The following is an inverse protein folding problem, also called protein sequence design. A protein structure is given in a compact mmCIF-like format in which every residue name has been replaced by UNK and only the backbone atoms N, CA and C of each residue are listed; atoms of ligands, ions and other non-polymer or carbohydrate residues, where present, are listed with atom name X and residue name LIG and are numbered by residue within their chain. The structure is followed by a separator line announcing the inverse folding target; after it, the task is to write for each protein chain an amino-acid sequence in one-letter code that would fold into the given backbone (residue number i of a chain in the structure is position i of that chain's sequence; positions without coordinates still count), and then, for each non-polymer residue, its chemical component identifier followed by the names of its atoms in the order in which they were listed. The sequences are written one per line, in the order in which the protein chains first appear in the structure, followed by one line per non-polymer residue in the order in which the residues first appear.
data_IF_139828005859
#
_entry.id   IF_139828005859
#
_cell.length_a   1.000
_cell.length_b   1.000
_cell.length_c   1.000
_cell.angle_alpha   90.00
_cell.angle_beta   90.00
_cell.angle_gamma   90.00
#
_symmetry.space_group_name_H-M   'P 1'
#
loop_
_entity.id
_entity.type
_entity.pdbx_description
1 polymer ?
#
# COMPACT_ATOMS: atom_id res chain seq x y z
N UNK A 1 -25.47 21.50 -42.94
CA UNK A 1 -26.31 21.66 -41.79
C UNK A 1 -26.68 20.11 -41.30
N UNK A 2 -25.87 19.59 -40.90
CA UNK A 2 -26.18 18.60 -40.56
C UNK A 2 -26.29 18.19 -38.87
N UNK A 3 -27.35 17.28 -38.55
CA UNK A 3 -28.04 16.91 -37.06
C UNK A 3 -28.51 17.02 -35.96
N UNK A 4 -29.65 17.25 -35.57
CA UNK A 4 -30.47 17.78 -34.48
C UNK A 4 -29.94 16.80 -32.97
N UNK A 5 -29.96 17.40 -32.03
CA UNK A 5 -29.41 16.89 -30.64
C UNK A 5 -30.44 15.75 -30.05
N UNK A 6 -30.11 15.22 -29.44
CA UNK A 6 -30.84 13.81 -28.97
C UNK A 6 -30.97 14.44 -27.48
N UNK A 7 -31.92 14.83 -27.06
CA UNK A 7 -32.53 14.80 -25.50
C UNK A 7 -33.84 14.16 -25.35
N UNK A 8 -33.19 12.90 -24.71
CA UNK A 8 -34.67 12.11 -23.94
C UNK A 8 -33.99 11.98 -22.30
N UNK A 9 -34.48 12.79 -21.37
CA UNK A 9 -34.66 12.59 -20.35
C UNK A 9 -35.73 12.16 -19.34
N UNK A 10 -35.53 10.62 -19.43
CA UNK A 10 -36.56 9.60 -18.39
C UNK A 10 -36.43 9.43 -17.39
N UNK A 11 -37.44 10.41 -16.89
CA UNK A 11 -38.01 10.35 -15.16
C UNK A 11 -38.69 9.42 -14.41
N UNK A 12 -37.26 8.09 -13.95
CA UNK A 12 -38.28 7.29 -13.38
C UNK A 12 -39.00 7.38 -12.14
N UNK A 13 -40.20 7.32 -11.59
CA UNK A 13 -40.48 7.53 -10.21
C UNK A 13 -40.28 6.05 -10.00
N UNK A 14 -39.98 5.82 -8.37
CA UNK A 14 -39.63 4.78 -7.65
C UNK A 14 -41.05 5.14 -6.79
N UNK A 15 -41.78 4.61 -6.30
CA UNK A 15 -43.25 4.41 -5.51
C UNK A 15 -42.59 3.70 -3.92
N UNK A 16 -42.86 4.89 -3.20
CA UNK A 16 -42.72 4.02 -1.83
C UNK A 16 -44.00 2.88 -1.33
N UNK A 17 -43.44 1.89 -1.21
CA UNK A 17 -44.51 1.10 -0.49
C UNK A 17 -44.05 0.91 1.22
N UNK A 18 -45.49 0.98 1.75
CA UNK A 18 -45.36 0.73 3.23
C UNK A 18 -44.97 -0.74 3.52
N UNK A 19 -43.91 -0.66 4.09
CA UNK A 19 -43.98 -2.61 4.62
C UNK A 19 -44.59 -2.56 6.10
N UNK A 20 -45.54 -3.63 5.92
CA UNK A 20 -46.30 -3.97 7.31
C UNK A 20 -45.90 -4.38 8.53
N UNK A 21 -46.23 -3.93 10.32
CA UNK A 21 -46.10 -3.84 11.02
C UNK A 21 -46.51 -5.48 11.81
N UNK A 22 -46.08 -6.50 11.55
CA UNK A 22 -46.57 -7.55 12.54
C UNK A 22 -45.50 -8.35 12.99
N UNK A 23 -45.65 -8.40 14.16
CA UNK A 23 -45.81 -9.40 15.71
C UNK A 23 -44.28 -9.94 16.01
N UNK A 24 -44.47 -10.11 17.47
CA UNK A 24 -43.80 -10.33 18.43
C UNK A 24 -43.00 -11.43 18.73
N UNK A 25 -42.00 -11.49 19.15
CA UNK A 25 -40.60 -12.13 19.88
C UNK A 25 -40.50 -12.18 21.31
N UNK A 26 -40.68 -13.59 21.73
CA UNK A 26 -41.05 -13.29 22.91
C UNK A 26 -39.45 -13.29 23.95
N UNK A 27 -39.61 -12.47 24.99
CA UNK A 27 -38.59 -12.28 25.46
C UNK A 27 -38.09 -13.59 26.15
N UNK A 28 -37.39 -14.77 25.94
CA UNK A 28 -36.86 -15.93 27.12
C UNK A 28 -35.65 -15.14 27.46
N UNK A 29 -36.15 -14.79 28.81
CA UNK A 29 -34.78 -14.60 30.08
C UNK A 29 -34.24 -16.01 30.13
N UNK A 30 -32.79 -16.17 29.51
CA UNK A 30 -31.78 -16.82 30.23
C UNK A 30 -31.83 -16.60 31.25
N UNK A 31 -31.12 -17.25 32.65
CA UNK A 31 -30.35 -16.72 33.53
C UNK A 31 -28.80 -16.69 33.34
N UNK A 32 -28.57 -15.19 33.39
CA UNK A 32 -27.18 -14.52 33.13
C UNK A 32 -26.49 -15.80 34.36
N UNK A 33 -25.70 -16.54 34.19
CA UNK A 33 -24.71 -17.18 35.03
C UNK A 33 -23.48 -16.13 35.13
N UNK A 34 -23.54 -15.40 36.27
CA UNK A 34 -22.21 -14.77 36.69
C UNK A 34 -20.82 -15.50 35.98
N UNK A 35 -20.48 -15.06 35.48
CA UNK A 35 -18.79 -15.36 34.59
C UNK A 35 -18.30 -14.20 35.25
N UNK A 36 -17.69 -13.91 36.60
CA UNK A 36 -16.65 -13.72 37.03
C UNK A 36 -15.36 -13.44 36.06
N UNK A 37 -15.37 -12.63 35.27
CA UNK A 37 -14.09 -13.02 34.18
C UNK A 37 -12.97 -11.97 35.08
N UNK A 38 -12.29 -12.83 35.50
CA UNK A 38 -11.04 -12.14 36.57
C UNK A 38 -10.37 -11.46 35.40
N UNK A 39 -10.45 -10.21 35.63
CA UNK A 39 -9.26 -8.96 35.35
C UNK A 39 -8.16 -9.17 35.81
N UNK A 40 -7.61 -9.96 34.79
CA UNK A 40 -5.78 -10.34 35.18
C UNK A 40 -5.54 -8.53 34.40
N UNK A 41 -5.30 -7.96 35.25
CA UNK A 41 -4.48 -6.46 35.30
C UNK A 41 -2.88 -7.35 35.31
N UNK A 42 -3.00 -8.33 33.89
CA UNK A 42 -1.63 -7.90 33.63
C UNK A 42 -1.13 -6.07 33.01
N UNK A 43 -0.89 -5.73 33.29
CA UNK A 43 0.17 -4.30 32.99
C UNK A 43 1.03 -4.37 32.28
N UNK A 44 1.13 -5.35 30.68
CA UNK A 44 2.22 -5.74 30.01
C UNK A 44 2.14 -4.39 29.55
N UNK A 45 3.70 -3.59 29.96
CA UNK A 45 4.03 -2.36 29.51
C UNK A 45 4.71 -2.86 28.13
N UNK A 46 3.99 -2.57 27.09
CA UNK A 46 4.14 -2.79 25.90
C UNK A 46 4.63 -1.93 25.33
N UNK A 47 6.66 -2.52 25.82
CA UNK A 47 7.44 -1.51 24.86
C UNK A 47 7.15 -1.04 23.56
N UNK A 48 6.90 0.25 23.87
CA UNK A 48 6.83 0.99 22.03
C UNK A 48 7.71 0.84 21.36
N UNK A 49 8.59 0.18 20.84
CA UNK A 49 9.23 0.23 19.82
C UNK A 49 9.33 1.04 18.57
N UNK A 50 9.90 2.25 19.18
CA UNK A 50 9.94 3.24 17.98
C UNK A 50 11.04 2.90 16.60
N UNK A 51 10.05 3.04 15.36
CA UNK A 51 11.14 2.43 14.46
C UNK A 51 12.35 3.19 14.73
N UNK A 52 13.69 2.58 14.40
CA UNK A 52 14.61 3.86 13.93
C UNK A 52 14.38 4.86 13.16
N UNK A 53 14.56 5.84 13.17
CA UNK A 53 14.42 7.16 11.77
C UNK A 53 15.48 6.93 11.00
N UNK A 54 15.16 7.63 9.64
CA UNK A 54 15.53 7.59 8.75
C UNK A 54 17.10 8.20 8.42
N UNK A 55 18.46 7.24 8.16
CA UNK A 55 19.53 8.20 7.91
C UNK A 55 19.71 9.43 7.08
N UNK A 56 20.81 10.23 7.54
CA UNK A 56 21.32 11.25 6.45
C UNK A 56 20.91 10.74 5.05
N UNK A 57 22.04 10.25 4.80
CA UNK A 57 21.98 9.48 3.30
C UNK A 57 20.81 9.43 2.62
N UNK A 58 19.86 8.31 3.39
CA UNK A 58 18.15 8.02 2.85
C UNK A 58 18.00 9.15 2.76
N UNK A 59 17.57 10.29 3.65
CA UNK A 59 16.66 11.58 3.45
C UNK A 59 17.62 12.35 2.45
N UNK A 60 18.66 12.59 1.90
CA UNK A 60 19.49 13.19 1.06
C UNK A 60 18.74 12.48 -0.47
N UNK A 61 18.89 11.36 -1.01
CA UNK A 61 18.34 10.34 -1.56
C UNK A 61 17.13 10.77 -1.77
N UNK A 62 16.05 11.10 -1.43
CA UNK A 62 14.82 11.05 -0.90
C UNK A 62 14.45 12.50 -2.04
N UNK A 63 15.25 13.31 -1.22
CA UNK A 63 15.26 14.94 -1.62
C UNK A 63 16.12 15.19 -3.08
N UNK A 64 16.79 14.29 -3.24
CA UNK A 64 17.76 14.55 -4.36
C UNK A 64 17.10 13.86 -5.68
N UNK A 65 16.48 12.73 -5.44
CA UNK A 65 15.96 11.53 -6.75
C UNK A 65 14.45 11.14 -6.50
N UNK A 66 14.11 11.33 -5.41
CA UNK A 66 12.51 11.07 -5.74
C UNK A 66 11.57 12.57 -5.69
N UNK A 67 12.20 13.61 -5.11
CA UNK A 67 11.54 14.67 -5.06
C UNK A 67 10.95 15.31 -6.45
N UNK A 68 11.35 15.03 -7.57
CA UNK A 68 11.11 15.26 -8.99
C UNK A 68 10.06 14.72 -9.63
N UNK A 69 9.02 13.43 -8.76
CA UNK A 69 7.91 12.79 -8.98
C UNK A 69 7.03 12.89 -8.21
N UNK A 70 7.54 13.97 -7.22
CA UNK A 70 6.32 14.54 -5.92
C UNK A 70 5.44 15.53 -6.51
N UNK A 71 4.20 15.82 -6.60
CA UNK A 71 3.41 17.08 -6.93
C UNK A 71 4.30 17.92 -5.97
N UNK A 72 4.18 19.47 -6.46
CA UNK A 72 4.69 21.07 -6.32
C UNK A 72 4.43 20.67 -4.46
N UNK A 73 2.80 20.48 -4.17
CA UNK A 73 2.46 21.04 -3.13
C UNK A 73 2.68 20.00 -2.11
N UNK A 74 3.23 18.81 -2.47
CA UNK A 74 3.47 17.94 -1.18
C UNK A 74 4.41 17.77 -1.08
N UNK A 75 5.66 18.37 -1.75
CA UNK A 75 7.56 17.77 -2.30
C UNK A 75 8.10 18.25 -0.71
N UNK A 76 7.59 19.59 0.10
CA UNK A 76 7.97 19.32 1.38
C UNK A 76 7.63 18.87 2.14
N UNK A 77 6.50 17.94 2.49
CA UNK A 77 5.77 17.32 3.47
C UNK A 77 6.59 15.69 3.42
N UNK A 78 6.73 15.26 1.72
CA UNK A 78 7.27 14.01 1.71
C UNK A 78 8.74 13.57 1.37
N UNK A 79 9.29 15.12 1.24
CA UNK A 79 10.72 15.00 0.39
C UNK A 79 11.49 16.41 0.92
N UNK A 80 11.39 16.06 2.40
CA UNK A 80 11.36 17.52 3.04
C UNK A 80 13.07 17.62 2.98
N UNK A 81 13.72 19.02 2.73
CA UNK A 81 15.35 19.70 2.42
C UNK A 81 16.17 18.90 4.13
N UNK A 82 17.08 18.03 3.65
CA UNK A 82 17.44 17.39 4.91
C UNK A 82 19.04 18.17 5.03
N UNK A 83 18.44 17.82 6.94
CA UNK A 83 19.14 19.26 7.55
C UNK A 83 20.90 18.42 8.08
N UNK A 84 21.80 18.54 8.03
CA UNK A 84 23.09 17.75 8.67
C UNK A 84 23.26 17.82 10.09
N UNK A 85 22.78 18.79 10.90
CA UNK A 85 22.76 19.04 12.31
C UNK A 85 21.10 18.93 12.83
N UNK A 86 21.34 17.61 13.49
CA UNK A 86 20.15 16.89 14.60
C UNK A 86 20.04 18.17 15.95
N UNK A 87 20.62 18.56 16.59
CA UNK A 87 20.32 19.86 17.08
C UNK A 87 19.39 20.77 17.11
N UNK A 88 18.75 21.00 15.94
CA UNK A 88 18.08 22.27 15.52
C UNK A 88 16.71 22.06 15.01
N UNK A 89 16.39 20.81 15.41
CA UNK A 89 14.79 20.23 14.90
C UNK A 89 13.62 20.53 16.10
N UNK A 90 13.62 21.12 16.76
CA UNK A 90 12.18 21.31 17.19
C UNK A 90 11.88 23.07 17.43
N UNK A 91 11.35 23.83 16.24
CA UNK A 91 10.97 24.88 16.64
C UNK A 91 10.61 25.14 14.48
N UNK A 92 8.87 25.65 15.00
CA UNK A 92 8.55 25.50 13.60
C UNK A 92 8.84 27.12 12.36
N UNK A 93 8.07 26.80 10.96
CA UNK A 93 7.76 28.22 10.80
C UNK A 93 8.16 28.92 10.37
N UNK A 94 8.83 29.52 8.96
CA UNK A 94 8.31 30.60 8.13
C UNK A 94 9.36 30.48 7.00
N UNK A 95 8.77 31.08 5.96
CA UNK A 95 9.25 31.69 4.69
C UNK A 95 10.71 32.70 4.55
N UNK A 96 11.07 32.02 3.70
CA UNK A 96 12.32 33.28 3.30
C UNK A 96 12.73 32.62 1.80
N UNK A 97 12.25 33.98 0.65
CA UNK A 97 13.06 33.49 -0.68
C UNK A 97 14.73 34.01 -0.25
N UNK A 98 15.12 32.84 -1.56
CA UNK A 98 16.71 32.74 -1.19
C UNK A 98 16.87 32.89 -2.59
N UNK A 99 17.16 33.65 -3.63
CA UNK A 99 17.46 33.81 -5.09
C UNK A 99 18.77 33.09 -5.02
N UNK A 100 19.49 32.71 -5.86
CA UNK A 100 20.73 32.21 -6.32
C UNK A 100 21.00 30.81 -7.14
N UNK A 101 21.99 30.86 -7.79
CA UNK A 101 22.01 31.21 -9.25
C UNK A 101 21.61 29.85 -10.18
N UNK A 102 21.12 30.08 -11.34
CA UNK A 102 20.79 29.20 -12.38
C UNK A 102 22.55 28.67 -13.21
N UNK A 103 23.03 27.58 -12.08
CA UNK A 103 24.18 26.93 -13.26
C UNK A 103 23.54 25.82 -13.98
N UNK A 104 23.28 26.41 -15.20
CA UNK A 104 22.79 25.66 -15.96
C UNK A 104 24.03 24.23 -16.71
N UNK A 105 23.59 23.13 -15.28
CA UNK A 105 24.78 21.85 -16.07
C UNK A 105 23.79 21.23 -16.82
N UNK A 106 24.11 21.29 -18.24
CA UNK A 106 23.16 20.53 -19.24
C UNK A 106 23.80 19.33 -19.17
N UNK A 107 23.29 18.36 -18.43
CA UNK A 107 23.22 17.03 -17.86
C UNK A 107 22.63 16.61 -18.27
N UNK A 108 22.50 16.14 -19.99
CA UNK A 108 22.00 14.81 -21.18
C UNK A 108 21.96 13.77 -20.37
N UNK A 109 21.17 13.61 -19.53
CA UNK A 109 20.95 12.53 -18.82
C UNK A 109 20.34 11.93 -20.25
N UNK A 110 20.69 10.89 -21.32
CA UNK A 110 20.50 10.28 -21.94
C UNK A 110 19.90 8.89 -21.11
N UNK A 111 18.28 9.53 -21.75
CA UNK A 111 17.21 8.84 -20.91
C UNK A 111 17.41 7.21 -21.66
N UNK A 112 17.88 6.41 -21.22
CA UNK A 112 18.11 5.02 -22.05
C UNK A 112 17.11 4.30 -21.18
N UNK A 113 15.87 4.94 -21.62
CA UNK A 113 14.59 3.57 -21.63
C UNK A 113 15.26 2.23 -21.69
N UNK A 114 15.66 2.13 -20.71
CA UNK A 114 15.93 0.06 -20.42
C UNK A 114 14.52 -0.30 -20.71
N UNK A 115 14.50 -0.95 -22.05
CA UNK A 115 13.47 -1.85 -22.49
C UNK A 115 13.17 -2.19 -21.23
N UNK A 116 11.70 -2.65 -20.84
CA UNK A 116 10.82 -3.05 -19.68
C UNK A 116 11.73 -4.22 -19.82
N UNK A 117 12.13 -4.80 -18.27
CA UNK A 117 13.16 -6.24 -18.39
C UNK A 117 11.52 -7.41 -17.93
N UNK A 118 11.68 -7.78 -19.00
CA UNK A 118 10.30 -8.71 -19.19
C UNK A 118 11.02 -9.65 -17.79
N UNK A 119 10.06 -10.18 -16.67
CA UNK A 119 10.53 -10.69 -15.90
C UNK A 119 11.06 -12.38 -16.35
N UNK A 120 12.34 -12.35 -16.11
CA UNK A 120 12.52 -13.88 -16.42
C UNK A 120 11.83 -14.80 -15.85
N UNK A 121 10.98 -15.81 -16.92
CA UNK A 121 10.45 -16.98 -15.99
C UNK A 121 11.30 -17.79 -15.50
N UNK A 122 10.54 -18.47 -13.92
CA UNK A 122 11.36 -19.16 -13.28
C UNK A 122 11.85 -20.47 -13.50
N UNK A 123 12.87 -21.01 -13.61
CA UNK A 123 12.99 -22.41 -13.81
C UNK A 123 12.85 -23.45 -12.89
N UNK A 124 12.31 -24.54 -13.03
CA UNK A 124 12.30 -25.56 -11.86
C UNK A 124 13.46 -25.95 -11.86
N UNK A 125 13.86 -26.24 -10.70
CA UNK A 125 15.06 -27.02 -10.34
C UNK A 125 15.24 -28.04 -10.21
N UNK A 126 13.72 -29.23 -10.40
CA UNK A 126 14.04 -30.46 -10.26
C UNK A 126 13.90 -31.16 -12.05
N UNK A 127 12.66 -30.61 -12.59
CA UNK A 127 12.46 -31.09 -13.78
C UNK A 127 13.09 -29.94 -14.94
N UNK A 128 13.84 -29.13 -14.86
CA UNK A 128 14.46 -27.89 -16.01
C UNK A 128 13.69 -27.10 -16.60
N UNK A 129 12.28 -27.58 -16.75
CA UNK A 129 11.11 -26.52 -17.07
C UNK A 129 11.00 -25.01 -16.91
N UNK A 130 10.87 -24.35 -17.98
CA UNK A 130 10.59 -22.74 -17.53
C UNK A 130 8.95 -22.61 -16.81
N UNK A 131 8.50 -21.48 -15.85
CA UNK A 131 6.97 -21.20 -15.93
C UNK A 131 6.87 -21.63 -14.35
N UNK A 132 7.40 -22.69 -13.77
CA UNK A 132 7.07 -22.95 -12.34
C UNK A 132 8.58 -23.01 -11.42
N UNK A 133 8.55 -23.21 -9.88
CA UNK A 133 9.71 -23.70 -9.38
C UNK A 133 8.99 -25.13 -8.92
N UNK A 134 10.62 -25.67 -8.24
CA UNK A 134 10.25 -26.57 -7.35
C UNK A 134 9.77 -26.43 -6.04
N UNK A 135 8.67 -26.09 -5.79
CA UNK A 135 8.14 -25.88 -4.26
C UNK A 135 6.58 -26.96 -4.45
N UNK A 136 6.38 -26.73 -2.88
CA UNK A 136 5.31 -27.64 -2.48
C UNK A 136 4.39 -26.83 -1.60
N UNK A 137 2.75 -26.86 -1.71
CA UNK A 137 1.82 -25.94 -1.08
C UNK A 137 0.66 -26.84 -0.71
N UNK A 138 0.69 -26.92 0.74
CA UNK A 138 -0.55 -28.07 1.14
C UNK A 138 -0.02 -29.43 0.30
N UNK A 139 1.10 -29.85 0.47
CA UNK A 139 1.40 -31.37 -0.17
C UNK A 139 1.16 -31.42 -1.51
N UNK A 140 0.88 -30.21 -2.26
CA UNK A 140 0.87 -30.46 -3.90
C UNK A 140 2.02 -30.29 -4.31
N UNK A 141 2.49 -31.02 -5.02
CA UNK A 141 3.65 -30.51 -5.76
C UNK A 141 3.54 -29.97 -6.99
N UNK A 142 3.77 -28.22 -7.47
CA UNK A 142 4.17 -27.83 -8.32
C UNK A 142 4.67 -28.36 -9.40
N UNK A 143 5.66 -28.77 -9.49
CA UNK A 143 6.71 -29.86 -10.44
C UNK A 143 5.49 -30.92 -11.29
N UNK A 144 5.08 -30.97 -11.88
CA UNK A 144 4.38 -32.06 -12.46
C UNK A 144 5.09 -33.22 -12.38
N UNK A 145 6.69 -32.85 -12.96
CA UNK A 145 7.30 -34.19 -12.77
C UNK A 145 6.84 -35.21 -11.46
N UNK A 146 7.42 -33.88 -10.14
CA UNK A 146 7.75 -34.62 -8.92
C UNK A 146 6.63 -34.97 -8.40
N UNK A 147 5.61 -34.22 -9.09
CA UNK A 147 4.12 -34.92 -8.43
C UNK A 147 3.91 -36.44 -8.91
N UNK A 148 4.54 -37.00 -10.30
CA UNK A 148 3.99 -37.74 -10.39
C UNK A 148 5.05 -39.31 -10.13
N UNK A 149 6.19 -38.76 -9.77
CA UNK A 149 6.85 -39.33 -9.14
C UNK A 149 6.16 -39.86 -7.27
N UNK A 150 5.92 -38.83 -6.66
CA UNK A 150 5.45 -39.17 -6.03
C UNK A 150 4.20 -39.51 -5.74
N UNK A 151 3.52 -39.88 -6.43
CA UNK A 151 2.45 -41.18 -6.22
C UNK A 151 3.05 -42.39 -6.73
N UNK A 152 4.09 -42.66 -7.34
CA UNK A 152 4.78 -43.65 -7.44
C UNK A 152 5.31 -44.33 -6.41
N UNK A 153 5.92 -43.88 -5.54
CA UNK A 153 6.48 -44.22 -4.44
C UNK A 153 5.69 -44.66 -2.82
#
# INVERSE_FOLDING_TARGET
MNNEGSSSSDESKHSDEPVPLAMAVEVNTLPVLASTVTTLDLLSEEETVEPPGLTYKRKSYLYNKMREFVSEESKDILCPKPIANVNELSSSSNSSISTLPTTSVDYSFQKQITEKSTRQKPTCSYCKQIGHRNQVREGIYFCRKRNLDSQTE
#
